data_IF_596961787234
#
_entry.id   IF_596961787234
#
_cell.length_a   1.000
_cell.length_b   1.000
_cell.length_c   1.000
_cell.angle_alpha   90.00
_cell.angle_beta   90.00
_cell.angle_gamma   90.00
#
_symmetry.space_group_name_H-M   'P 1'
#
loop_
_entity.id
_entity.type
_entity.pdbx_description
1 polymer ?
#
# COMPACT_ATOMS: atom_id res chain seq x y z
N UNK A 1 -11.84 -16.11 3.91
CA UNK A 1 -12.33 -16.20 2.54
C UNK A 1 -11.57 -14.93 1.73
N UNK A 2 -11.24 -14.32 0.70
CA UNK A 2 -10.89 -12.91 0.47
C UNK A 2 -11.25 -13.22 -1.22
N UNK A 3 -12.13 -12.42 -1.64
CA UNK A 3 -12.84 -12.15 -2.64
C UNK A 3 -12.18 -11.18 -3.40
N UNK A 4 -10.44 -11.24 -3.54
CA UNK A 4 -9.73 -9.94 -3.58
C UNK A 4 -10.12 -9.44 -5.26
N UNK A 5 -9.96 -9.90 -6.23
CA UNK A 5 -9.97 -10.01 -7.80
C UNK A 5 -10.66 -8.56 -7.87
N UNK A 6 -11.82 -8.51 -7.57
CA UNK A 6 -12.40 -7.21 -7.89
C UNK A 6 -11.99 -5.67 -7.38
N UNK A 7 -11.09 -5.83 -6.48
CA UNK A 7 -9.75 -4.64 -6.25
C UNK A 7 -8.86 -4.51 -6.76
N UNK A 8 -8.20 -5.27 -7.54
CA UNK A 8 -7.17 -5.44 -8.71
C UNK A 8 -7.76 -4.94 -9.74
N UNK A 9 -9.34 -5.24 -10.31
CA UNK A 9 -9.64 -4.12 -11.24
C UNK A 9 -9.87 -3.05 -11.13
N UNK A 10 -10.28 -2.36 -10.25
CA UNK A 10 -10.62 -1.13 -10.37
C UNK A 10 -9.15 -0.30 -9.95
N UNK A 11 -7.94 -0.77 -9.35
CA UNK A 11 -7.06 -0.41 -9.22
C UNK A 11 -6.57 -0.25 -10.64
N UNK A 12 -6.51 -1.38 -11.63
CA UNK A 12 -5.33 -1.38 -12.57
C UNK A 12 -6.28 -0.49 -13.65
N UNK A 13 -7.65 -0.10 -13.12
CA UNK A 13 -8.26 1.37 -13.79
C UNK A 13 -7.89 2.29 -13.59
N UNK A 14 -7.55 2.71 -12.40
CA UNK A 14 -6.57 3.82 -12.16
C UNK A 14 -5.55 4.09 -12.63
N UNK A 15 -4.57 3.05 -12.57
CA UNK A 15 -3.25 3.05 -12.79
C UNK A 15 -3.14 3.49 -14.23
N UNK A 16 -3.85 3.02 -15.38
CA UNK A 16 -3.64 2.93 -16.70
C UNK A 16 -3.83 4.14 -17.27
N UNK A 17 -4.37 5.17 -16.38
CA UNK A 17 -4.08 6.91 -16.58
C UNK A 17 -3.11 7.11 -15.92
N UNK A 18 -2.25 6.48 -15.55
CA UNK A 18 -1.37 7.11 -14.72
C UNK A 18 0.48 6.70 -15.49
N UNK A 19 1.03 7.69 -15.93
CA UNK A 19 2.27 7.60 -17.29
C UNK A 19 3.05 7.69 -16.76
N UNK A 20 4.50 6.91 -17.40
CA UNK A 20 5.62 6.36 -16.60
C UNK A 20 5.55 6.06 -15.42
N UNK A 21 5.16 4.73 -14.96
CA UNK A 21 4.73 3.80 -13.60
C UNK A 21 5.66 2.68 -13.98
N UNK A 22 6.13 2.15 -12.74
CA UNK A 22 5.80 0.50 -12.66
C UNK A 22 5.12 -0.21 -11.58
N UNK A 23 4.26 -1.07 -12.00
CA UNK A 23 3.56 -1.48 -11.14
C UNK A 23 4.35 -2.91 -10.40
N UNK A 24 4.89 -2.73 -9.26
CA UNK A 24 5.52 -4.05 -8.89
C UNK A 24 4.26 -4.98 -7.44
N UNK A 25 3.69 -5.99 -8.24
CA UNK A 25 2.62 -6.72 -7.52
C UNK A 25 3.20 -7.84 -6.68
N UNK A 26 3.04 -7.94 -5.61
CA UNK A 26 3.68 -9.24 -4.51
C UNK A 26 2.78 -10.09 -4.27
N UNK A 27 2.59 -11.19 -4.61
CA UNK A 27 1.41 -11.95 -4.01
C UNK A 27 1.56 -12.53 -2.62
N UNK A 28 0.78 -12.90 -1.58
CA UNK A 28 0.66 -13.90 -0.50
C UNK A 28 0.89 -15.43 -0.87
N UNK A 29 1.55 -15.38 -2.11
CA UNK A 29 1.69 -16.90 -2.11
C UNK A 29 3.46 -17.21 -2.42
N UNK A 30 3.19 -19.19 -2.52
CA UNK A 30 4.42 -19.31 -2.42
C UNK A 30 5.38 -19.52 -4.38
N UNK A 31 4.05 -19.46 -5.34
CA UNK A 31 4.56 -18.91 -6.75
C UNK A 31 3.42 -17.50 -6.86
N UNK A 32 3.39 -17.49 -8.25
CA UNK A 32 3.00 -16.32 -9.14
C UNK A 32 1.96 -17.05 -9.73
N UNK A 33 1.29 -16.65 -9.58
CA UNK A 33 -0.23 -17.23 -10.46
C UNK A 33 -0.55 -16.26 -12.10
N UNK A 34 -0.80 -17.74 -12.90
CA UNK A 34 -0.86 -17.12 -13.94
C UNK A 34 -1.78 -16.15 -14.76
N UNK A 35 -3.26 -16.14 -14.21
CA UNK A 35 -4.08 -15.51 -14.73
C UNK A 35 -4.19 -14.13 -14.03
N UNK A 36 -3.50 -13.63 -12.78
CA UNK A 36 -2.79 -12.62 -12.34
C UNK A 36 -1.87 -11.80 -13.35
N UNK A 37 -0.34 -12.56 -13.86
CA UNK A 37 0.12 -12.04 -14.96
C UNK A 37 -0.39 -12.10 -15.92
N UNK A 38 -1.30 -12.94 -16.47
CA UNK A 38 -2.25 -12.19 -17.65
C UNK A 38 -2.69 -11.06 -17.45
N UNK A 39 -3.01 -10.62 -16.66
CA UNK A 39 -4.06 -9.47 -16.01
C UNK A 39 -3.31 -8.31 -15.60
N UNK A 40 -2.20 -8.52 -15.93
CA UNK A 40 -1.16 -7.41 -15.46
C UNK A 40 -0.41 -7.28 -16.84
N UNK A 41 -0.33 -8.17 -17.84
CA UNK A 41 0.11 -7.68 -19.13
C UNK A 41 -1.05 -7.16 -19.85
N UNK A 42 -2.15 -7.17 -19.69
CA UNK A 42 -3.58 -6.67 -20.38
C UNK A 42 -3.53 -5.16 -19.90
N UNK A 43 -3.15 -4.71 -18.82
CA UNK A 43 -2.97 -3.16 -18.65
C UNK A 43 -2.18 -2.28 -19.09
N UNK A 44 -1.01 -3.21 -19.97
CA UNK A 44 -0.19 -2.73 -20.46
C UNK A 44 0.93 -1.48 -19.51
N UNK A 45 0.48 -1.28 -18.71
CA UNK A 45 1.69 -0.98 -17.39
C UNK A 45 2.58 -1.85 -17.49
N UNK A 46 4.23 -0.97 -17.32
CA UNK A 46 5.24 -1.63 -16.73
C UNK A 46 5.01 -2.66 -15.67
N UNK A 47 5.65 -3.78 -15.23
CA UNK A 47 4.91 -4.03 -14.32
C UNK A 47 6.75 -5.47 -13.66
N UNK A 48 6.39 -5.38 -12.24
CA UNK A 48 7.02 -6.71 -12.15
C UNK A 48 6.18 -7.70 -11.38
N UNK A 49 6.36 -8.77 -11.21
CA UNK A 49 5.38 -9.84 -10.54
C UNK A 49 6.21 -10.63 -9.48
N UNK A 50 5.77 -10.67 -8.64
CA UNK A 50 6.54 -11.14 -7.37
C UNK A 50 5.63 -12.29 -6.56
N UNK A 51 6.30 -13.10 -5.86
CA UNK A 51 5.32 -13.52 -4.82
C UNK A 51 6.12 -14.22 -3.51
N UNK A 52 5.39 -13.90 -2.26
CA UNK A 52 6.68 -14.31 -0.79
C UNK A 52 5.00 -14.57 -0.16
N UNK A 53 5.27 -15.73 -0.01
CA UNK A 53 4.18 -16.44 1.60
C UNK A 53 4.39 -15.93 3.06
N UNK A 54 3.28 -14.85 3.21
CA UNK A 54 3.52 -14.72 4.84
C UNK A 54 3.07 -16.18 6.00
N UNK A 55 4.48 -16.55 6.80
CA UNK A 55 4.15 -17.53 7.76
C UNK A 55 2.66 -17.49 8.32
N UNK A 56 2.65 -18.77 8.64
CA UNK A 56 1.07 -19.39 8.98
C UNK A 56 0.78 -18.14 10.53
N UNK A 57 1.80 -18.34 11.66
CA UNK A 57 1.59 -17.58 12.66
C UNK A 57 1.77 -16.32 12.63
N UNK A 58 1.78 -15.14 10.96
CA UNK A 58 2.10 -14.28 10.55
C UNK A 58 0.23 -13.76 9.68
N UNK A 59 -1.04 -14.68 10.11
CA UNK A 59 -1.79 -14.63 8.93
C UNK A 59 -2.77 -14.76 10.07
N UNK A 60 -3.98 -13.46 10.08
CA UNK A 60 -5.05 -13.36 10.29
C UNK A 60 -5.98 -14.60 10.25
N UNK A 61 -6.74 -15.29 11.01
CA UNK A 61 -7.60 -15.92 10.92
C UNK A 61 -9.36 -15.25 10.33
N UNK A 62 -9.97 -16.07 10.22
CA UNK A 62 -11.32 -15.42 9.45
C UNK A 62 -11.89 -14.42 10.23
N UNK A 63 -12.36 -14.95 12.14
CA UNK A 63 -12.75 -13.81 12.78
C UNK A 63 -11.80 -12.67 13.52
N UNK A 64 -10.36 -12.94 13.14
CA UNK A 64 -9.36 -11.85 13.75
C UNK A 64 -10.00 -10.22 13.38
N UNK A 65 -10.06 -9.80 14.17
CA UNK A 65 -9.79 -8.27 13.40
C UNK A 65 -8.73 -8.04 12.72
N UNK A 66 -9.37 -7.02 11.65
CA UNK A 66 -8.69 -6.89 10.39
C UNK A 66 -7.32 -6.11 10.86
N UNK A 67 -7.30 -5.60 12.14
CA UNK A 67 -5.78 -5.05 12.62
C UNK A 67 -5.22 -5.31 13.42
N UNK A 68 -5.31 -6.53 13.74
CA UNK A 68 -4.77 -7.29 14.67
C UNK A 68 -3.07 -8.00 14.60
N UNK A 69 -2.90 -8.17 12.84
CA UNK A 69 -1.26 -8.77 12.62
C UNK A 69 -1.33 -7.55 11.64
N UNK A 70 -0.06 -7.11 11.27
CA UNK A 70 0.16 -6.14 9.97
C UNK A 70 0.39 -6.99 8.90
N UNK A 71 -0.36 -6.71 7.57
CA UNK A 71 -0.55 -7.09 6.72
C UNK A 71 0.77 -6.71 5.17
N UNK A 72 0.90 -7.61 4.61
CA UNK A 72 1.92 -7.16 3.36
C UNK A 72 3.50 -6.94 4.28
N UNK A 73 4.14 -7.40 5.05
CA UNK A 73 5.57 -7.01 5.66
C UNK A 73 6.31 -7.83 4.56
N UNK A 74 6.47 -8.95 4.42
CA UNK A 74 7.03 -9.80 3.65
C UNK A 74 6.94 -9.09 2.14
N UNK A 75 5.65 -9.20 1.25
CA UNK A 75 5.20 -8.43 0.58
C UNK A 75 6.25 -7.08 0.28
N UNK A 76 5.81 -5.85 0.91
CA UNK A 76 6.22 -5.11 0.90
C UNK A 76 8.06 -4.96 0.68
N UNK A 77 8.73 -6.07 1.88
CA UNK A 77 10.33 -6.21 1.77
C UNK A 77 10.31 -7.25 0.27
N UNK A 78 9.80 -7.84 -0.07
CA UNK A 78 10.18 -8.49 -1.43
C UNK A 78 10.00 -7.49 -2.41
N UNK A 79 9.61 -6.28 -2.81
CA UNK A 79 9.45 -5.34 -3.61
C UNK A 79 10.76 -4.49 -3.14
N UNK A 80 10.86 -4.11 -2.26
CA UNK A 80 12.12 -3.62 -1.52
C UNK A 80 13.34 -4.16 -2.07
N UNK A 81 13.47 -5.45 -1.70
CA UNK A 81 14.69 -6.15 -2.22
C UNK A 81 14.57 -6.09 -3.86
N UNK A 82 13.75 -6.43 -4.54
CA UNK A 82 13.76 -6.66 -6.22
C UNK A 82 14.15 -5.12 -6.32
N UNK A 83 13.61 -3.85 -5.99
CA UNK A 83 14.04 -2.53 -6.29
C UNK A 83 15.86 -2.27 -6.00
N UNK A 84 16.47 -2.71 -5.14
CA UNK A 84 17.81 -2.70 -4.85
C UNK A 84 18.30 -3.67 -5.73
N UNK A 85 17.89 -4.79 -6.60
CA UNK A 85 18.73 -5.47 -7.24
C UNK A 85 18.75 -4.66 -8.68
N UNK A 86 17.35 -4.56 -9.00
CA UNK A 86 16.48 -4.11 -10.54
C UNK A 86 16.93 -2.99 -10.44
N UNK A 87 17.15 -2.41 -9.48
CA UNK A 87 16.88 -0.73 -10.03
C UNK A 87 18.40 0.06 -9.63
N UNK A 88 19.24 -0.87 -8.83
CA UNK A 88 20.53 -0.25 -8.48
C UNK A 88 21.34 1.28 -9.14
N UNK A 89 21.78 2.10 -8.54
CA UNK A 89 22.03 3.66 -8.77
C UNK A 89 20.87 4.32 -9.15
N UNK A 90 19.41 4.06 -9.57
CA UNK A 90 18.79 5.39 -9.96
C UNK A 90 18.41 5.92 -8.42
N UNK A 91 17.75 7.23 -9.12
CA UNK A 91 18.13 8.72 -7.96
C UNK A 91 16.62 9.05 -8.84
N UNK A 92 16.00 8.94 -9.44
CA UNK A 92 15.15 9.35 -10.39
C UNK A 92 13.65 8.71 -10.41
N UNK A 93 13.50 8.32 -8.95
CA UNK A 93 12.13 7.28 -8.81
C UNK A 93 11.41 7.90 -7.44
N UNK A 94 10.62 7.39 -7.36
CA UNK A 94 9.71 7.54 -6.41
C UNK A 94 8.80 6.37 -5.41
N UNK A 95 9.20 5.94 -4.44
CA UNK A 95 8.42 4.40 -4.23
C UNK A 95 7.02 5.08 -3.73
N UNK A 96 6.32 4.37 -3.96
CA UNK A 96 4.98 4.78 -3.01
C UNK A 96 4.04 3.15 -2.88
N UNK A 97 3.95 3.14 -1.71
CA UNK A 97 2.99 1.90 -0.94
C UNK A 97 1.97 1.74 -1.16
N UNK A 98 1.44 1.87 -2.38
CA UNK A 98 -0.35 1.26 -2.45
C UNK A 98 -1.12 0.46 -2.19
N UNK A 99 -1.92 0.29 -1.28
CA UNK A 99 -2.50 -0.95 -1.07
C UNK A 99 -3.59 -1.71 -1.69
N UNK A 100 -4.22 -2.06 -2.44
CA UNK A 100 -5.13 -2.67 -3.05
C UNK A 100 -6.49 -2.24 -3.08
N UNK A 101 -6.98 -2.30 -1.84
CA UNK A 101 -8.20 -2.03 -1.22
C UNK A 101 -8.51 -0.26 -1.06
N UNK A 102 -7.80 0.35 -1.12
CA UNK A 102 -7.67 2.21 -1.06
C UNK A 102 -8.24 2.70 -2.74
N UNK A 103 -8.70 4.04 -1.94
CA UNK A 103 -8.75 4.75 -3.20
C UNK A 103 -8.08 6.02 -3.11
N UNK A 104 -7.72 5.87 -4.79
CA UNK A 104 -6.64 6.55 -5.23
C UNK A 104 -7.16 7.77 -6.28
N UNK A 105 -7.14 9.05 -6.19
CA UNK A 105 -6.86 10.09 -7.43
C UNK A 105 -5.83 10.62 -8.16
N UNK A 106 -6.31 10.47 -9.52
CA UNK A 106 -4.89 10.85 -10.21
C UNK A 106 -4.87 11.54 -9.92
N UNK A 107 -4.74 12.62 -8.96
CA UNK A 107 -3.31 13.54 -8.84
C UNK A 107 -3.01 13.35 -8.00
N UNK A 108 -3.32 12.51 -7.05
CA UNK A 108 -1.58 12.10 -6.03
C UNK A 108 -1.03 11.64 -7.19
N UNK A 109 -0.59 10.92 -8.07
CA UNK A 109 -0.05 10.58 -8.77
C UNK A 109 1.35 11.94 -9.61
N UNK A 110 0.03 12.64 -9.62
CA UNK A 110 0.94 14.28 -9.82
C UNK A 110 2.02 14.81 -9.00
N UNK A 111 1.23 14.98 -7.52
CA UNK A 111 2.04 15.45 -6.69
C UNK A 111 3.74 13.91 -6.20
N UNK A 112 2.79 12.69 -6.24
CA UNK A 112 4.06 11.78 -6.28
C UNK A 112 5.19 12.02 -6.63
N UNK A 113 5.03 12.52 -8.17
CA UNK A 113 6.65 12.54 -8.98
C UNK A 113 7.30 14.26 -8.46
N UNK A 114 6.79 14.68 -7.99
CA UNK A 114 7.49 16.11 -7.72
C UNK A 114 8.38 16.07 -6.25
N UNK A 115 8.23 14.91 -6.00
CA UNK A 115 8.82 14.55 -4.52
C UNK A 115 10.27 14.52 -4.68
N UNK A 116 11.07 14.91 -3.67
CA UNK A 116 12.38 15.16 -3.58
C UNK A 116 13.24 14.03 -3.09
N UNK A 117 12.70 14.23 -1.63
CA UNK A 117 13.10 13.15 0.25
C UNK A 117 11.91 12.40 -0.06
N UNK A 118 11.24 13.07 0.95
CA UNK A 118 9.79 12.46 1.12
C UNK A 118 8.28 13.12 1.51
N UNK A 119 8.07 12.63 0.24
CA UNK A 119 6.34 13.60 0.64
C UNK A 119 5.34 13.10 1.35
N UNK A 120 4.49 13.85 1.84
CA UNK A 120 3.53 13.40 2.98
C UNK A 120 2.46 14.43 2.69
N UNK A 121 0.84 13.42 2.59
CA UNK A 121 -0.22 13.94 2.33
C UNK A 121 -1.09 13.38 3.40
N UNK A 122 -2.73 14.31 3.80
CA UNK A 122 -3.73 13.55 4.16
C UNK A 122 -3.99 12.43 3.52
N UNK A 123 -4.95 11.48 4.59
CA UNK A 123 -5.52 10.17 3.88
C UNK A 123 -6.87 10.28 4.49
N UNK A 124 -7.92 9.93 3.72
CA UNK A 124 -9.42 10.14 4.33
C UNK A 124 -9.71 9.01 4.84
N UNK A 125 -10.68 9.04 5.84
CA UNK A 125 -11.49 7.75 6.44
C UNK A 125 -10.17 6.85 7.02
N UNK A 126 -9.32 7.19 7.81
CA UNK A 126 -8.18 6.56 8.30
C UNK A 126 -8.06 6.68 9.88
N UNK A 127 -7.62 6.13 10.76
CA UNK A 127 -7.47 6.62 12.42
C UNK A 127 -8.44 6.72 13.02
N UNK A 128 -10.17 6.41 12.44
CA UNK A 128 -10.49 6.62 13.44
C UNK A 128 -11.22 8.42 13.06
N UNK A 129 -10.63 8.85 12.10
CA UNK A 129 -10.84 10.14 11.38
C UNK A 129 -11.39 10.24 10.34
N UNK A 130 -12.02 11.64 9.73
CA UNK A 130 -12.28 11.67 8.80
C UNK A 130 -11.21 12.23 7.43
N UNK A 131 -10.10 12.76 8.10
CA UNK A 131 -9.15 12.59 7.82
C UNK A 131 -8.13 12.55 8.98
N UNK A 132 -6.85 11.80 8.13
CA UNK A 132 -5.25 12.17 8.97
C UNK A 132 -4.49 12.58 8.44
N UNK A 133 -3.82 14.02 9.10
CA UNK A 133 -3.10 14.65 8.39
C UNK A 133 -2.22 15.46 9.24
N UNK A 134 -0.89 15.86 8.70
CA UNK A 134 0.59 16.98 9.36
C UNK A 134 -0.45 18.12 9.41
N UNK A 135 -0.14 18.54 10.93
CA UNK A 135 -0.40 20.37 11.26
C UNK A 135 0.70 21.12 10.53
N UNK A 136 0.32 21.95 9.60
CA UNK A 136 1.09 22.67 8.98
C UNK A 136 1.21 24.25 9.82
N UNK A 137 2.11 24.79 9.88
CA UNK A 137 1.92 25.71 10.65
C UNK A 137 2.14 26.71 9.18
N UNK A 138 0.91 27.95 9.54
CA UNK A 138 0.48 28.99 8.55
C UNK A 138 1.64 30.03 8.57
N UNK A 139 2.42 30.19 9.32
CA UNK A 139 3.89 30.98 9.67
C UNK A 139 5.23 30.33 8.37
N UNK A 140 5.23 29.23 9.24
CA UNK A 140 6.69 28.48 9.01
C UNK A 140 6.56 27.41 7.38
N UNK A 141 5.46 27.48 7.19
CA UNK A 141 5.20 26.08 6.28
C UNK A 141 5.82 25.12 6.69
N UNK A 142 6.23 24.57 8.15
CA UNK A 142 6.74 23.77 8.52
C UNK A 142 5.90 22.34 8.93
N UNK A 143 5.47 21.55 8.99
CA UNK A 143 5.02 20.16 10.16
C UNK A 143 5.52 20.77 11.48
N UNK A 144 4.27 21.03 12.47
CA UNK A 144 4.43 21.04 13.53
C UNK A 144 3.83 20.28 14.78
N UNK A 145 3.21 18.94 14.24
CA UNK A 145 2.88 18.23 14.65
C UNK A 145 1.57 16.89 13.61
N UNK A 146 0.85 16.28 14.05
CA UNK A 146 0.04 15.53 13.36
C UNK A 146 -1.68 15.58 14.41
N UNK A 147 -2.84 15.27 13.38
CA UNK A 147 -3.74 15.36 13.97
C UNK A 147 -4.47 14.13 14.76
N UNK A 148 -3.63 13.04 14.31
CA UNK A 148 -3.83 11.77 14.76
C UNK A 148 -4.25 11.22 16.19
N UNK A 149 -5.00 10.65 16.21
CA UNK A 149 -6.18 10.24 17.96
C UNK A 149 -5.76 9.06 18.54
N UNK A 150 -5.11 7.92 17.68
CA UNK A 150 -4.20 6.60 17.63
C UNK A 150 -3.30 6.74 17.70
N UNK A 151 -2.64 6.40 18.98
CA UNK A 151 -0.76 6.66 19.40
C UNK A 151 -0.08 7.82 18.76
N UNK A 152 -0.84 8.91 19.20
CA UNK A 152 -0.32 10.07 18.83
C UNK A 152 1.23 10.61 19.23
N UNK A 153 1.79 9.37 20.30
CA UNK A 153 3.53 9.40 20.57
C UNK A 153 3.99 8.97 19.53
N UNK A 154 3.44 8.30 18.87
CA UNK A 154 4.47 7.79 17.52
C UNK A 154 4.81 9.11 16.54
N UNK A 155 6.69 8.95 16.03
CA UNK A 155 7.51 9.85 15.48
C UNK A 155 6.55 9.85 14.38
N UNK A 156 6.00 9.15 13.13
CA UNK A 156 4.91 9.24 12.38
C UNK A 156 3.67 8.78 12.51
N UNK A 157 2.89 9.30 13.10
CA UNK A 157 1.50 8.81 13.60
C UNK A 157 0.81 8.88 12.55
N UNK A 158 1.10 8.37 11.03
CA UNK A 158 0.71 8.26 9.52
C UNK A 158 0.39 7.13 9.24
N UNK A 159 -0.69 6.90 8.24
CA UNK A 159 -1.00 5.78 7.26
C UNK A 159 -0.25 5.02 6.42
N UNK A 160 0.04 4.14 5.83
CA UNK A 160 0.89 3.38 4.71
C UNK A 160 0.75 4.57 3.59
N UNK A 161 -0.42 4.58 3.43
CA UNK A 161 -0.67 5.70 2.49
C UNK A 161 -0.54 6.96 1.99
N UNK A 162 -0.13 7.40 2.99
CA UNK A 162 -0.11 9.06 3.53
C UNK A 162 1.22 10.08 2.85
N UNK A 163 2.20 8.81 2.43
CA UNK A 163 3.60 9.35 2.22
C UNK A 163 4.23 8.25 1.11
N UNK A 164 5.31 8.81 0.66
CA UNK A 164 6.08 7.87 -0.83
C UNK A 164 7.58 9.23 -0.57
N UNK A 165 8.48 8.20 -1.06
CA UNK A 165 9.66 8.60 -0.72
C UNK A 165 10.42 8.25 -2.01
N UNK A 166 11.70 9.04 -2.20
CA UNK A 166 12.46 9.13 -3.18
C UNK A 166 13.83 7.78 -3.15
N UNK A 167 13.69 6.73 -4.30
CA UNK A 167 14.06 5.81 -4.51
C UNK A 167 16.24 5.78 -3.81
N UNK A 168 16.71 7.37 -3.98
CA UNK A 168 18.06 6.98 -3.48
C UNK A 168 17.85 6.65 -2.07
N UNK A 169 17.16 6.72 -0.90
CA UNK A 169 16.42 6.70 0.12
C UNK A 169 17.03 5.18 0.60
N UNK A 170 16.28 4.32 -0.12
CA UNK A 170 16.22 2.83 0.01
C UNK A 170 17.71 2.85 -0.30
N UNK A 171 18.68 3.33 -1.36
CA UNK A 171 20.17 2.72 -1.31
C UNK A 171 21.37 3.25 -0.79
N UNK A 172 20.57 4.47 -0.14
CA UNK A 172 21.48 4.89 0.94
C UNK A 172 21.28 4.34 2.70
N UNK A 173 20.20 3.36 2.54
CA UNK A 173 19.98 2.90 3.61
C UNK A 173 19.55 1.15 3.02
N UNK A 174 20.47 0.33 2.99
CA UNK A 174 20.25 -0.97 2.27
C UNK A 174 19.52 -1.72 3.60
N UNK A 175 19.68 -1.68 4.68
CA UNK A 175 19.10 -2.37 5.25
C UNK A 175 17.79 -1.54 6.22
N UNK A 176 17.12 -0.94 5.46
CA UNK A 176 15.85 -0.33 5.82
C UNK A 176 14.85 -1.29 5.12
N UNK A 177 13.95 -1.51 6.11
CA UNK A 177 13.02 -2.86 5.99
C UNK A 177 11.45 -2.55 7.05
N UNK A 178 10.17 -3.21 6.76
CA UNK A 178 9.69 -3.86 7.30
C UNK A 178 9.59 -4.66 8.07
N UNK A 179 9.32 -4.55 9.74
CA UNK A 179 9.32 -5.89 10.84
C UNK A 179 7.91 -6.18 11.23
N UNK A 180 8.05 -7.49 11.59
CA UNK A 180 6.91 -7.83 12.56
C UNK A 180 6.77 -7.76 13.92
N UNK A 181 8.43 -7.01 14.51
CA UNK A 181 8.77 -7.16 15.60
C UNK A 181 8.53 -5.65 16.34
N UNK A 182 7.62 -5.03 15.41
CA UNK A 182 7.13 -3.56 15.78
C UNK A 182 5.77 -3.85 16.55
N UNK A 183 5.28 -3.07 17.47
CA UNK A 183 4.03 -2.45 18.16
C UNK A 183 2.98 -2.65 17.07
N UNK A 184 1.46 -2.96 17.21
CA UNK A 184 0.70 -2.31 16.48
C UNK A 184 0.81 -0.58 16.18
N UNK A 185 0.85 -0.28 14.85
CA UNK A 185 0.29 1.08 14.68
C UNK A 185 1.60 1.64 14.40
N UNK A 186 3.15 1.06 14.65
CA UNK A 186 4.66 1.57 14.36
C UNK A 186 5.15 1.32 13.26
N UNK A 187 4.32 1.03 12.32
CA UNK A 187 4.86 -0.09 11.19
C UNK A 187 5.77 0.82 10.07
N UNK A 188 4.96 1.99 10.04
CA UNK A 188 5.05 3.35 9.16
C UNK A 188 6.21 3.85 10.47
N UNK A 189 6.19 4.14 11.26
CA UNK A 189 7.01 5.00 11.97
C UNK A 189 8.62 4.55 12.26
N UNK A 190 8.82 3.04 12.04
CA UNK A 190 9.75 2.49 12.16
C UNK A 190 10.43 2.21 10.98
N UNK A 191 9.82 2.43 9.69
CA UNK A 191 10.30 2.03 8.89
C UNK A 191 10.69 3.55 8.28
N UNK A 192 9.90 4.77 8.23
CA UNK A 192 10.50 5.57 8.09
C UNK A 192 11.74 6.16 8.55
N UNK A 193 11.95 5.67 10.42
CA UNK A 193 13.37 5.32 11.08
C UNK A 193 14.78 4.75 10.76
N UNK A 194 14.02 3.62 9.61
CA UNK A 194 14.92 2.81 8.87
C UNK A 194 15.65 3.49 7.94
N UNK A 195 14.65 4.55 6.95
CA UNK A 195 15.39 5.53 6.34
C UNK A 195 15.98 6.45 6.80
N UNK A 196 16.47 6.94 7.97
CA UNK A 196 17.13 7.59 9.01
C UNK A 196 16.30 9.48 8.45
N UNK A 197 14.80 9.15 8.36
CA UNK A 197 13.76 9.99 8.41
C UNK A 197 13.63 11.17 9.27
N UNK A 198 13.80 11.80 9.71
CA UNK A 198 13.19 13.16 10.46
C UNK A 198 11.87 13.77 9.90
N UNK A 199 10.71 14.26 10.75
CA UNK A 199 9.87 14.88 10.11
C UNK A 199 10.07 16.51 9.72
N UNK A 200 10.98 17.27 9.74
CA UNK A 200 11.96 17.97 9.06
C UNK A 200 12.28 17.73 7.68
N UNK A 201 12.35 16.46 7.08
CA UNK A 201 12.33 15.91 6.28
C UNK A 201 11.45 16.14 5.20
N UNK A 202 10.28 15.84 5.82
CA UNK A 202 8.98 15.72 4.97
C UNK A 202 8.62 17.09 3.95
N UNK A 203 8.23 16.52 3.02
CA UNK A 203 8.09 17.77 2.11
C UNK A 203 6.00 17.47 2.06
N UNK A 204 5.52 18.19 2.51
CA UNK A 204 4.16 18.90 2.76
C UNK A 204 3.89 18.86 1.01
N UNK A 205 2.96 18.12 0.81
CA UNK A 205 1.93 17.89 -0.63
C UNK A 205 0.44 18.02 -0.92
N UNK A 206 -0.15 17.86 -1.88
CA UNK A 206 -1.59 17.94 -1.84
C UNK A 206 -1.86 19.73 -1.41
N UNK A 207 -1.38 20.54 -1.62
CA UNK A 207 -1.88 21.98 -1.29
C UNK A 207 -1.60 22.05 0.28
N UNK A 208 -0.22 21.60 0.37
CA UNK A 208 -0.11 21.84 2.17
C UNK A 208 -0.41 21.14 2.55
N UNK A 209 -1.27 20.13 2.55
CA UNK A 209 -2.02 18.67 3.25
C UNK A 209 -3.23 19.55 3.64
N UNK A 210 -4.22 19.91 2.94
CA UNK A 210 -4.97 21.02 2.78
C UNK A 210 -6.34 20.34 1.99
N UNK A 211 -5.82 19.23 1.22
CA UNK A 211 -6.32 18.34 0.19
C UNK A 211 -5.96 17.24 0.06
N UNK A 212 -7.14 16.49 0.14
CA UNK A 212 -7.15 14.60 0.86
C UNK A 212 -7.29 13.68 -0.84
N UNK A 213 -6.47 12.93 -1.81
CA UNK A 213 -5.85 12.69 -2.55
C UNK A 213 -5.94 11.27 -2.43
N UNK A 214 -5.99 10.62 -1.61
CA UNK A 214 -6.47 8.87 -0.98
C UNK A 214 -7.01 8.81 0.00
N UNK A 215 -7.88 7.67 -0.12
CA UNK A 215 -8.64 7.20 1.07
C UNK A 215 -8.45 5.38 1.43
N UNK A 216 -8.53 5.31 2.62
CA UNK A 216 -8.05 4.31 3.27
C UNK A 216 -9.35 3.88 3.07
N UNK A 217 -10.08 3.57 2.35
CA UNK A 217 -11.26 2.67 2.21
C UNK A 217 -10.92 1.19 2.29
N UNK A 218 -11.92 0.39 2.79
CA UNK A 218 -12.07 -0.82 2.95
C UNK A 218 -13.38 -1.74 2.04
N UNK A 219 -13.16 -2.82 1.27
CA UNK A 219 -14.55 -3.81 0.54
C UNK A 219 -15.05 -4.24 1.96
N UNK A 220 -15.74 -4.62 2.23
CA UNK A 220 -16.98 -5.55 3.12
C UNK A 220 -16.85 -7.09 2.65
N UNK A 221 -17.01 -7.90 3.57
CA UNK A 221 -16.78 -9.16 3.54
C UNK A 221 -18.41 -9.65 2.44
N UNK A 222 -17.63 -10.10 1.28
CA UNK A 222 -18.96 -10.89 0.34
C UNK A 222 -19.76 -11.34 0.60
N UNK A 223 -21.17 -11.59 1.24
CA UNK A 223 -22.03 -12.20 1.58
C UNK A 223 -23.03 -13.74 0.10
N UNK A 224 -22.57 -14.60 0.73
CA UNK A 224 -23.18 -15.39 -0.93
C UNK A 224 -23.65 -16.62 0.06
N UNK A 225 -24.35 -17.59 -0.55
CA UNK A 225 -25.51 -18.49 -0.55
C UNK A 225 -24.02 -19.84 0.79
N UNK A 226 -24.67 -20.97 1.01
CA UNK A 226 -24.19 -21.85 1.43
C UNK A 226 -23.45 -22.30 0.43
N UNK A 227 -24.22 -22.73 -0.55
CA UNK A 227 -23.72 -23.53 -1.74
C UNK A 227 -22.68 -22.66 -2.28
N UNK A 228 -22.91 -21.70 -3.21
CA UNK A 228 -21.83 -20.92 -3.31
C UNK A 228 -20.19 -20.78 -2.95
N UNK A 229 -20.68 -20.82 -1.14
CA UNK A 229 -19.39 -20.88 -0.53
C UNK A 229 -18.86 -22.43 -0.69
N UNK A 230 -19.32 -23.27 -0.67
CA UNK A 230 -18.91 -24.51 -0.50
C UNK A 230 -18.45 -24.82 -2.09
N UNK A 231 -18.77 -24.48 -2.98
CA UNK A 231 -17.96 -24.65 -4.57
C UNK A 231 -16.79 -23.77 -4.06
N UNK A 232 -16.71 -22.63 -3.68
CA UNK A 232 -15.50 -21.46 -4.13
C UNK A 232 -14.81 -22.59 -2.97
N UNK A 233 -14.83 -22.76 -2.02
CA UNK A 233 -13.87 -23.45 -0.95
C UNK A 233 -13.25 -24.76 -1.73
N UNK A 234 -14.44 -25.40 -1.98
CA UNK A 234 -13.67 -27.27 -2.99
C UNK A 234 -13.24 -27.33 -4.28
N UNK A 235 -13.37 -25.61 -4.77
CA UNK A 235 -12.61 -25.38 -6.19
C UNK A 235 -13.36 -25.94 -7.23
N UNK A 236 -14.77 -26.62 -6.77
CA UNK A 236 -15.61 -27.73 -7.51
C UNK A 236 -17.10 -27.56 -8.07
N UNK A 237 -17.61 -27.30 -8.91
CA UNK A 237 -18.77 -27.20 -9.33
C UNK A 237 -19.12 -25.89 -9.84
N UNK A 238 -18.14 -24.82 -9.98
CA UNK A 238 -18.28 -23.43 -10.25
C UNK A 238 -18.17 -23.73 -12.07
N UNK A 239 -19.32 -23.20 -12.09
CA UNK A 239 -19.66 -22.16 -13.87
C UNK A 239 -18.63 -21.20 -14.52
N UNK A 240 -18.69 -21.49 -15.38
CA UNK A 240 -17.51 -20.10 -16.31
C UNK A 240 -17.76 -18.69 -15.63
N UNK A 241 -18.85 -18.33 -15.61
CA UNK A 241 -19.39 -16.95 -15.07
C UNK A 241 -19.10 -16.79 -13.56
N UNK A 242 -19.13 -17.94 -12.57
CA UNK A 242 -18.78 -17.80 -11.54
C UNK A 242 -17.32 -17.96 -11.04
N UNK A 243 -16.64 -18.76 -11.89
CA UNK A 243 -15.30 -18.56 -11.80
C UNK A 243 -14.49 -17.18 -12.52
N UNK A 244 -15.38 -16.36 -13.23
CA UNK A 244 -14.93 -14.69 -13.54
C UNK A 244 -14.76 -13.99 -12.55
N UNK A 245 -16.25 -14.46 -11.82
CA UNK A 245 -16.82 -13.51 -10.72
C UNK A 245 -15.32 -13.48 -9.60
N UNK A 246 -14.83 -14.25 -9.23
CA UNK A 246 -13.99 -14.94 -8.22
C UNK A 246 -12.56 -15.03 -8.89
N UNK A 247 -12.00 -15.45 -9.75
CA UNK A 247 -10.70 -15.56 -10.14
C UNK A 247 -10.46 -14.52 -11.09
N UNK A 248 -9.25 -14.39 -11.25
CA UNK A 248 -8.58 -13.71 -12.30
C UNK A 248 -8.68 -14.27 -13.97
#
# INVERSE_FOLDING_TARGET
MKWNFQKQVRLKQTLINVPNLLWIVVEDSDKTNSDMEKFLKESKIPFAHLSIKTPKNKKLKDNDPNWLLPKGVLQRNEALKWIRINWAGRKNAIIYFGDDDNTYDLKLFNEIRQIKKVGIWPVGIVGGLLAETPLISSKSRKIIGFNSIWKPERTFPIDMAAFAFNISLLHDNPKAEFSYDVPRGYQESHFLSTLNIKVDDLEPKANMCNTVLVWHTRTEKAVVNKKDKSKFENGYGLTQYEKNAVFL
#
